data_IF_849058416212
#
_entry.id   IF_849058416212
#
_cell.length_a   1.000
_cell.length_b   1.000
_cell.length_c   1.000
_cell.angle_alpha   90.00
_cell.angle_beta   90.00
_cell.angle_gamma   90.00
#
_symmetry.space_group_name_H-M   'P 1'
#
loop_
_entity.id
_entity.type
_entity.pdbx_description
1 polymer ?
#
# COMPACT_ATOMS: atom_id res chain seq x y z
N UNK A 1 -3.38 -17.08 -23.39
CA UNK A 1 -3.26 -15.73 -23.41
C UNK A 1 -1.22 -15.58 -22.40
N UNK A 2 -0.57 -14.71 -22.29
CA UNK A 2 0.33 -14.62 -21.56
C UNK A 2 0.08 -14.10 -20.18
N UNK A 3 0.70 -14.01 -19.21
CA UNK A 3 0.89 -12.73 -18.05
C UNK A 3 0.45 -11.37 -18.10
N UNK A 4 0.97 -10.88 -19.53
CA UNK A 4 1.35 -9.51 -20.27
C UNK A 4 -0.08 -9.62 -20.47
N UNK A 5 -0.44 -9.94 -21.44
CA UNK A 5 -1.26 -10.32 -22.31
C UNK A 5 -3.03 -10.00 -21.69
N UNK A 6 -2.84 -10.84 -20.62
CA UNK A 6 -3.81 -10.60 -19.31
C UNK A 6 -4.35 -9.76 -18.96
N UNK A 7 -3.10 -8.95 -18.10
CA UNK A 7 -2.62 -7.26 -17.58
C UNK A 7 -3.08 -6.94 -18.56
N UNK A 8 -2.82 -6.16 -19.72
CA UNK A 8 -3.34 -5.49 -21.04
C UNK A 8 -4.93 -5.30 -20.88
N UNK A 9 -5.32 -6.64 -20.72
CA UNK A 9 -7.17 -6.76 -21.02
C UNK A 9 -7.64 -6.41 -19.76
N UNK A 10 -7.53 -6.52 -18.74
CA UNK A 10 -7.88 -6.28 -17.46
C UNK A 10 -7.78 -4.42 -17.13
N UNK A 11 -6.50 -4.23 -17.92
CA UNK A 11 -5.57 -2.79 -17.83
C UNK A 11 -7.02 -2.05 -18.98
N UNK A 12 -7.48 -2.26 -20.03
CA UNK A 12 -8.37 -2.27 -21.11
C UNK A 12 -9.68 -1.83 -20.42
N UNK A 13 -10.01 -2.88 -19.26
CA UNK A 13 -11.51 -3.15 -19.09
C UNK A 13 -11.64 -2.45 -17.30
N UNK A 14 -10.52 -1.78 -16.92
CA UNK A 14 -10.69 -1.14 -15.81
C UNK A 14 -10.60 0.74 -15.96
N UNK A 15 -10.30 0.76 -17.66
CA UNK A 15 -9.98 2.35 -18.33
C UNK A 15 -11.77 2.92 -18.14
N UNK A 16 -11.72 4.06 -17.17
CA UNK A 16 -13.20 4.25 -17.45
C UNK A 16 -13.72 5.11 -18.90
N UNK A 17 -12.90 6.13 -19.25
CA UNK A 17 -12.55 6.70 -20.75
C UNK A 17 -12.85 5.75 -22.50
N UNK A 18 -11.74 4.99 -22.50
CA UNK A 18 -11.65 4.31 -23.77
C UNK A 18 -11.85 3.06 -23.73
N UNK A 19 -12.34 2.25 -22.27
CA UNK A 19 -11.89 0.88 -22.14
C UNK A 19 -12.67 0.10 -22.89
N UNK A 20 -12.73 -1.40 -22.80
CA UNK A 20 -13.48 -2.47 -22.79
C UNK A 20 -14.92 -2.33 -22.26
N UNK A 21 -15.92 -2.32 -22.92
CA UNK A 21 -17.18 -2.45 -21.58
C UNK A 21 -17.39 -3.78 -21.44
N UNK A 22 -16.98 -4.78 -22.07
CA UNK A 22 -16.85 -6.45 -21.94
C UNK A 22 -15.56 -7.32 -21.54
N UNK A 23 -15.24 -8.18 -20.89
CA UNK A 23 -14.40 -9.10 -20.44
C UNK A 23 -14.65 -10.70 -20.67
N UNK A 24 -14.34 -10.98 -21.50
CA UNK A 24 -14.46 -13.05 -21.85
C UNK A 24 -13.67 -13.20 -21.26
N UNK A 25 -14.04 -13.57 -19.76
CA UNK A 25 -13.02 -14.82 -19.19
C UNK A 25 -13.45 -15.82 -19.23
N UNK A 26 -12.20 -16.67 -19.55
CA UNK A 26 -11.97 -18.80 -18.83
C UNK A 26 -11.97 -18.66 -17.74
N UNK A 27 -12.26 -19.39 -17.03
CA UNK A 27 -11.74 -20.42 -15.89
C UNK A 27 -10.62 -19.83 -15.33
N UNK A 28 -9.47 -20.28 -15.93
CA UNK A 28 -8.07 -19.87 -15.99
C UNK A 28 -7.96 -18.44 -15.89
N UNK A 29 -8.63 -17.14 -16.28
CA UNK A 29 -8.59 -16.22 -16.97
C UNK A 29 -8.51 -15.18 -15.62
N UNK A 30 -9.29 -15.59 -14.48
CA UNK A 30 -9.99 -14.56 -14.09
C UNK A 30 -9.30 -14.41 -12.65
N UNK A 31 -8.46 -15.39 -12.22
CA UNK A 31 -7.91 -15.83 -11.28
C UNK A 31 -6.80 -14.75 -10.76
N UNK A 32 -6.67 -14.56 -8.85
CA UNK A 32 -6.07 -13.73 -8.87
C UNK A 32 -6.43 -12.26 -8.53
N UNK A 33 -7.50 -11.72 -9.63
CA UNK A 33 -8.48 -9.94 -10.03
C UNK A 33 -8.83 -9.65 -9.37
N UNK A 34 -9.20 -8.55 -8.65
CA UNK A 34 -10.24 -7.61 -8.38
C UNK A 34 -10.81 -6.65 -9.21
N UNK A 35 -12.37 -7.37 -9.51
CA UNK A 35 -13.14 -6.49 -10.71
C UNK A 35 -13.97 -6.06 -9.53
N UNK A 36 -13.28 -5.13 -8.90
CA UNK A 36 -14.29 -4.17 -7.88
C UNK A 36 -15.14 -3.09 -8.35
N UNK A 37 -14.98 -2.40 -9.62
CA UNK A 37 -15.68 -1.45 -10.03
C UNK A 37 -16.38 -2.01 -11.26
N UNK A 38 -16.34 -3.09 -11.57
CA UNK A 38 -17.68 -3.84 -12.35
C UNK A 38 -18.54 -4.50 -10.97
N UNK A 39 -19.95 -4.36 -11.35
CA UNK A 39 -21.31 -5.17 -10.87
C UNK A 39 -21.89 -5.67 -11.71
N UNK A 40 -22.13 -6.39 -12.99
CA UNK A 40 -22.38 -6.95 -13.70
C UNK A 40 -21.66 -8.79 -14.20
N UNK A 41 -22.29 -8.99 -14.06
CA UNK A 41 -21.96 -10.59 -14.12
C UNK A 41 -22.81 -11.19 -15.23
N UNK A 42 -22.00 -11.71 -15.84
CA UNK A 42 -23.20 -12.70 -16.80
C UNK A 42 -22.02 -14.24 -16.91
N UNK A 43 -23.37 -14.79 -16.60
CA UNK A 43 -23.03 -16.36 -16.55
C UNK A 43 -23.08 -17.62 -17.44
N UNK A 44 -22.12 -17.33 -18.74
CA UNK A 44 -22.72 -17.85 -20.41
C UNK A 44 -22.96 -19.43 -19.88
N UNK A 45 -22.10 -20.09 -18.86
CA UNK A 45 -22.67 -21.05 -18.89
C UNK A 45 -22.75 -21.53 -16.97
N UNK A 46 -22.74 -22.15 -16.39
CA UNK A 46 -22.93 -22.50 -15.07
C UNK A 46 -22.08 -24.04 -14.69
N UNK A 47 -21.14 -23.87 -13.81
CA UNK A 47 -20.31 -25.01 -13.74
C UNK A 47 -21.18 -25.65 -12.93
N UNK A 48 -20.65 -27.25 -12.86
CA UNK A 48 -21.17 -28.47 -12.09
C UNK A 48 -20.81 -28.40 -10.55
N UNK A 49 -20.24 -27.76 -10.19
CA UNK A 49 -19.40 -27.62 -8.66
C UNK A 49 -19.36 -26.18 -8.36
N UNK A 50 -20.66 -25.85 -7.46
CA UNK A 50 -20.92 -25.27 -6.41
C UNK A 50 -19.62 -24.43 -5.94
N UNK A 51 -18.38 -24.82 -6.07
CA UNK A 51 -17.61 -23.90 -5.25
C UNK A 51 -16.76 -22.71 -6.68
N UNK A 52 -17.11 -23.78 -7.71
CA UNK A 52 -16.38 -22.79 -9.00
C UNK A 52 -17.58 -22.01 -8.85
N UNK A 53 -18.67 -21.73 -9.10
CA UNK A 53 -19.78 -20.09 -9.17
C UNK A 53 -19.13 -19.55 -7.92
N UNK A 54 -19.45 -19.80 -6.67
CA UNK A 54 -18.78 -18.89 -5.87
C UNK A 54 -17.54 -18.28 -6.05
N UNK A 55 -16.45 -19.07 -6.78
CA UNK A 55 -15.07 -18.23 -7.16
C UNK A 55 -15.84 -17.46 -8.34
N UNK A 56 -16.52 -17.76 -9.23
CA UNK A 56 -16.80 -16.92 -10.25
C UNK A 56 -17.53 -15.28 -9.55
N UNK A 57 -18.38 -15.80 -8.61
CA UNK A 57 -19.20 -14.30 -8.21
C UNK A 57 -18.46 -13.55 -7.06
N UNK A 58 -17.45 -14.64 -6.29
CA UNK A 58 -16.42 -13.95 -5.56
C UNK A 58 -15.39 -12.98 -6.24
N UNK A 59 -15.27 -12.95 -7.87
CA UNK A 59 -14.57 -11.59 -8.45
C UNK A 59 -15.10 -10.32 -7.84
N UNK A 60 -16.03 -10.24 -8.32
CA UNK A 60 -17.00 -9.29 -8.02
C UNK A 60 -17.92 -8.83 -6.66
N UNK A 61 -18.22 -10.18 -5.90
CA UNK A 61 -18.58 -9.92 -4.80
C UNK A 61 -17.34 -9.93 -3.47
N UNK A 62 -16.77 -8.90 -3.01
CA UNK A 62 -15.78 -8.68 -2.40
C UNK A 62 -15.99 -7.49 -1.34
N UNK A 63 -15.27 -7.60 -0.58
CA UNK A 63 -14.93 -6.18 0.30
C UNK A 63 -14.21 -4.92 -0.30
N UNK A 64 -14.99 -3.95 -0.52
CA UNK A 64 -14.77 -2.74 -1.36
C UNK A 64 -15.52 -2.65 -2.66
N UNK A 65 -16.34 -3.77 -3.01
CA UNK A 65 -17.24 -3.73 -3.90
C UNK A 65 -18.48 -2.14 -3.73
N UNK A 66 -18.68 -0.86 -4.72
CA UNK A 66 -19.68 -0.36 -4.15
C UNK A 66 -20.76 -0.16 -4.59
N UNK A 67 -21.15 -1.21 -5.53
CA UNK A 67 -22.46 -1.71 -5.73
C UNK A 67 -23.04 -3.26 -5.71
N UNK A 68 -24.43 -3.40 -5.88
CA UNK A 68 -25.12 -4.67 -6.02
C UNK A 68 -24.65 -5.28 -6.93
N UNK A 69 -23.81 -6.35 -7.16
CA UNK A 69 -23.56 -7.16 -8.28
C UNK A 69 -25.04 -7.62 -8.17
N UNK A 70 -25.31 -7.74 -9.92
CA UNK A 70 -26.36 -8.11 -11.04
C UNK A 70 -25.87 -9.16 -11.56
N UNK A 71 -26.19 -10.56 -11.12
CA UNK A 71 -25.94 -11.69 -11.97
C UNK A 71 -27.01 -12.09 -12.75
N UNK A 72 -26.68 -12.09 -14.23
CA UNK A 72 -27.57 -12.52 -15.23
C UNK A 72 -26.73 -13.96 -15.86
N UNK A 73 -28.04 -14.82 -15.78
CA UNK A 73 -27.26 -16.02 -16.29
C UNK A 73 -29.03 -16.42 -17.70
N UNK A 74 -28.02 -16.08 -18.84
CA UNK A 74 -28.74 -16.88 -19.92
C UNK A 74 -28.29 -18.06 -20.17
N UNK A 75 -29.90 -18.84 -20.25
CA UNK A 75 -29.82 -20.29 -20.30
C UNK A 75 -30.96 -20.45 -21.64
N UNK A 76 -30.73 -21.62 -22.47
CA UNK A 76 -31.57 -22.46 -22.96
C UNK A 76 -32.73 -23.35 -22.43
N UNK A 77 -34.12 -22.83 -22.72
CA UNK A 77 -35.27 -23.99 -22.42
C UNK A 77 -35.29 -24.65 -23.04
N UNK A 78 -35.86 -25.70 -21.86
CA UNK A 78 -35.67 -27.33 -21.78
C UNK A 78 -34.45 -27.75 -22.44
N UNK A 79 -33.61 -27.61 -21.11
CA UNK A 79 -31.51 -27.54 -21.15
C UNK A 79 -31.73 -28.02 -20.02
N UNK A 80 -30.16 -28.62 -19.67
CA UNK A 80 -29.73 -29.28 -18.62
C UNK A 80 -29.30 -27.57 -17.85
N UNK A 81 -28.82 -26.63 -18.72
CA UNK A 81 -28.52 -25.59 -17.87
C UNK A 81 -29.69 -25.17 -16.93
N UNK A 82 -30.98 -25.05 -17.70
CA UNK A 82 -31.91 -24.62 -17.34
C UNK A 82 -32.44 -25.58 -15.82
N UNK A 83 -32.25 -26.68 -15.52
CA UNK A 83 -32.49 -27.82 -14.54
C UNK A 83 -30.61 -26.94 -13.50
N UNK A 84 -30.08 -27.29 -13.57
CA UNK A 84 -28.72 -26.66 -12.99
C UNK A 84 -28.98 -24.84 -12.51
N UNK A 85 -29.35 -24.14 -13.29
CA UNK A 85 -29.89 -22.82 -13.05
C UNK A 85 -31.28 -23.05 -11.86
N UNK A 86 -32.29 -23.73 -12.07
CA UNK A 86 -33.17 -23.56 -11.26
C UNK A 86 -32.58 -24.11 -9.62
N UNK A 87 -31.77 -25.47 -9.74
CA UNK A 87 -31.11 -26.24 -8.71
C UNK A 87 -30.36 -25.15 -7.98
N UNK A 88 -29.83 -24.05 -8.44
CA UNK A 88 -28.39 -23.75 -7.56
C UNK A 88 -29.33 -22.30 -7.01
N UNK A 89 -30.43 -21.95 -7.82
CA UNK A 89 -31.47 -21.04 -7.46
C UNK A 89 -32.36 -21.12 -6.13
N UNK A 90 -33.34 -21.84 -6.62
CA UNK A 90 -34.73 -22.60 -5.92
C UNK A 90 -34.13 -23.78 -4.78
N UNK A 91 -33.04 -24.45 -5.22
CA UNK A 91 -32.43 -25.32 -4.12
C UNK A 91 -31.41 -24.86 -3.13
N UNK A 92 -30.14 -24.23 -3.38
CA UNK A 92 -29.38 -24.20 -2.57
C UNK A 92 -29.03 -22.53 -2.37
N UNK A 93 -30.16 -21.67 -3.09
CA UNK A 93 -29.79 -19.91 -3.51
C UNK A 93 -27.86 -19.45 -3.14
N UNK A 94 -27.85 -20.11 -4.27
CA UNK A 94 -26.32 -19.74 -4.48
C UNK A 94 -25.91 -18.60 -5.47
N UNK A 95 -26.55 -17.96 -5.83
CA UNK A 95 -26.36 -16.60 -6.74
C UNK A 95 -26.65 -15.17 -5.62
N UNK A 96 -27.79 -15.56 -4.66
CA UNK A 96 -27.97 -14.02 -3.59
C UNK A 96 -27.54 -14.58 -2.58
N UNK A 97 -26.90 -15.55 -1.98
CA UNK A 97 -26.16 -15.75 -0.95
C UNK A 97 -24.79 -17.08 -1.71
N UNK A 98 -24.03 -17.12 -0.38
CA UNK A 98 -22.75 -17.72 -0.07
C UNK A 98 -23.64 -19.06 0.65
N UNK A 99 -23.04 -20.02 0.07
CA UNK A 99 -23.71 -21.08 0.36
C UNK A 99 -22.40 -22.35 1.14
N UNK A 100 -22.15 -21.80 2.03
CA UNK A 100 -20.31 -22.54 2.66
C UNK A 100 -20.90 -24.05 2.34
N UNK A 101 -21.73 -24.55 2.40
CA UNK A 101 -22.36 -26.44 2.59
C UNK A 101 -22.38 -26.83 0.72
N UNK A 102 -21.84 -26.16 -0.26
CA UNK A 102 -22.41 -26.30 -1.64
C UNK A 102 -22.29 -27.26 -2.33
N UNK A 103 -21.02 -27.91 -2.40
CA UNK A 103 -20.16 -28.89 -2.81
C UNK A 103 -21.01 -30.17 -2.12
N UNK A 104 -20.95 -29.93 -0.59
CA UNK A 104 -21.74 -31.04 -0.03
C UNK A 104 -22.85 -31.74 -0.14
N UNK A 105 -24.05 -30.30 -0.84
CA UNK A 105 -25.31 -30.75 -1.00
C UNK A 105 -25.09 -31.02 -2.89
N UNK A 106 -24.35 -30.99 -3.46
CA UNK A 106 -23.70 -31.24 -4.64
C UNK A 106 -23.60 -32.19 -4.48
N UNK A 107 -22.36 -33.34 -3.83
CA UNK A 107 -22.13 -34.34 -3.59
C UNK A 107 -23.51 -35.72 -3.26
N UNK A 108 -24.30 -35.02 -2.55
CA UNK A 108 -25.23 -36.00 -1.70
C UNK A 108 -26.55 -36.07 -2.90
N UNK A 109 -26.60 -35.00 -3.78
CA UNK A 109 -28.15 -34.74 -5.12
C UNK A 109 -27.25 -35.35 -5.98
N UNK A 110 -26.68 -35.33 -5.90
CA UNK A 110 -25.78 -35.49 -7.57
C UNK A 110 -26.10 -36.91 -8.49
N UNK A 111 -26.61 -37.81 -8.09
CA UNK A 111 -27.30 -38.46 -8.66
C UNK A 111 -28.69 -39.09 -9.24
N UNK A 112 -29.42 -37.17 -8.36
CA UNK A 112 -31.00 -37.25 -8.73
C UNK A 112 -31.14 -35.98 -9.72
N UNK A 113 -29.39 -35.25 -9.76
CA UNK A 113 -29.57 -34.29 -10.52
C UNK A 113 -29.18 -34.44 -11.78
N UNK A 114 -28.16 -35.94 -11.58
CA UNK A 114 -27.92 -36.42 -13.20
C UNK A 114 -29.39 -37.02 -13.99
N UNK A 115 -30.13 -37.71 -13.01
CA UNK A 115 -31.42 -38.02 -13.56
C UNK A 115 -32.19 -36.73 -13.87
N UNK A 116 -32.39 -35.58 -13.77
CA UNK A 116 -33.14 -34.58 -14.49
C UNK A 116 -32.54 -33.91 -15.85
N UNK A 117 -30.73 -34.03 -15.50
CA UNK A 117 -30.41 -33.38 -16.57
C UNK A 117 -30.61 -34.40 -17.83
N UNK A 118 -31.05 -35.82 -17.56
CA UNK A 118 -31.24 -37.01 -18.71
C UNK A 118 -32.90 -36.93 -19.03
N UNK A 119 -33.45 -36.10 -18.46
CA UNK A 119 -34.76 -35.84 -18.37
C UNK A 119 -35.89 -34.58 -18.04
N UNK A 120 -35.07 -33.96 -18.49
CA UNK A 120 -35.74 -32.87 -18.15
C UNK A 120 -37.18 -31.79 -18.65
N UNK A 121 -38.07 -32.84 -19.37
CA UNK A 121 -39.16 -32.21 -19.49
C UNK A 121 -40.05 -33.05 -18.29
N UNK A 122 -39.46 -33.79 -16.92
CA UNK A 122 -39.91 -34.31 -15.96
C UNK A 122 -40.22 -32.93 -14.55
N UNK A 123 -40.84 -32.28 -14.67
CA UNK A 123 -40.80 -30.88 -14.16
C UNK A 123 -41.29 -31.29 -12.41
N UNK A 124 -41.94 -32.47 -12.35
CA UNK A 124 -42.26 -32.46 -11.38
C UNK A 124 -41.43 -33.48 -10.44
N UNK A 125 -40.27 -34.32 -11.08
CA UNK A 125 -38.87 -34.65 -10.68
C UNK A 125 -38.13 -33.54 -10.27
N UNK A 126 -38.33 -32.47 -11.08
CA UNK A 126 -37.23 -31.34 -10.60
C UNK A 126 -38.02 -30.45 -9.58
N UNK A 127 -38.99 -30.68 -9.42
CA UNK A 127 -39.62 -29.73 -8.09
C UNK A 127 -39.51 -30.69 -6.66
N UNK A 128 -39.86 -31.76 -6.84
CA UNK A 128 -39.35 -32.71 -5.83
C UNK A 128 -37.78 -32.54 -5.20
N UNK A 129 -36.63 -32.24 -6.49
CA UNK A 129 -35.51 -32.70 -6.03
C UNK A 129 -35.03 -30.93 -5.58
N UNK A 130 -36.11 -29.99 -6.12
CA UNK A 130 -35.29 -28.71 -5.53
C UNK A 130 -35.97 -28.62 -4.20
N UNK A 131 -37.26 -29.41 -3.80
CA UNK A 131 -37.82 -28.89 -2.24
C UNK A 131 -36.79 -30.00 -1.56
N UNK A 132 -36.58 -31.00 -1.83
CA UNK A 132 -34.93 -31.75 -1.05
C UNK A 132 -34.42 -31.15 -0.88
N UNK A 133 -34.03 -30.83 -1.98
CA UNK A 133 -32.32 -29.72 -1.86
C UNK A 133 -32.74 -29.17 -0.89
N UNK A 134 -33.60 -28.04 -0.75
CA UNK A 134 -34.18 -26.98 0.05
C UNK A 134 -34.22 -26.90 1.25
N UNK A 135 -34.77 -28.06 1.87
CA UNK A 135 -34.79 -28.63 3.23
C UNK A 135 -33.51 -28.91 3.70
N UNK A 136 -32.94 -29.40 2.73
CA UNK A 136 -31.67 -29.92 3.64
C UNK A 136 -30.84 -29.15 3.70
N UNK A 137 -30.54 -28.18 2.75
CA UNK A 137 -29.81 -26.94 2.70
C UNK A 137 -30.02 -25.54 3.83
N UNK A 138 -31.81 -25.85 3.91
CA UNK A 138 -31.94 -24.76 5.57
C UNK A 138 -31.47 -25.84 6.81
N UNK A 139 -30.87 -27.49 7.17
CA UNK A 139 -31.03 -27.67 7.66
C UNK A 139 -29.17 -27.80 8.01
N UNK A 140 -28.54 -27.64 6.88
CA UNK A 140 -26.90 -27.64 7.19
C UNK A 140 -26.83 -26.33 7.85
N UNK A 141 -27.14 -25.45 6.89
CA UNK A 141 -26.86 -24.12 7.17
C UNK A 141 -27.40 -23.93 8.91
N UNK A 142 -28.44 -24.19 9.06
CA UNK A 142 -28.47 -23.80 10.70
C UNK A 142 -27.67 -24.91 11.67
N UNK A 143 -27.54 -26.21 11.47
CA UNK A 143 -26.33 -26.69 11.89
C UNK A 143 -24.88 -26.42 11.99
N UNK A 144 -24.06 -25.31 10.47
CA UNK A 144 -22.99 -24.67 10.78
C UNK A 144 -23.33 -23.00 11.58
N UNK A 145 -24.42 -22.76 11.58
CA UNK A 145 -24.94 -21.59 12.63
C UNK A 145 -24.69 -21.86 14.19
N UNK A 146 -25.27 -23.09 14.74
CA UNK A 146 -24.66 -23.79 15.76
C UNK A 146 -23.72 -24.29 15.88
N UNK A 147 -23.05 -24.43 14.86
CA UNK A 147 -20.98 -24.99 15.39
C UNK A 147 -20.89 -23.35 15.46
N UNK A 148 -20.89 -22.55 15.38
CA UNK A 148 -20.00 -21.13 14.95
C UNK A 148 -19.67 -21.06 16.53
N UNK A 149 -18.43 -21.17 17.02
CA UNK A 149 -17.53 -20.29 17.98
C UNK A 149 -17.64 -18.92 17.94
N UNK A 150 -18.72 -18.47 18.48
CA UNK A 150 -19.02 -16.79 18.28
C UNK A 150 -18.10 -15.99 19.20
N UNK A 151 -17.72 -16.63 20.03
CA UNK A 151 -16.54 -15.63 21.20
C UNK A 151 -15.20 -16.19 20.09
N UNK A 152 -14.68 -16.81 19.47
CA UNK A 152 -14.00 -16.80 18.75
C UNK A 152 -13.76 -16.09 17.44
N UNK A 153 -14.84 -15.80 16.98
CA UNK A 153 -15.66 -14.66 15.95
C UNK A 153 -15.19 -13.26 16.40
N UNK A 154 -15.72 -13.22 17.18
CA UNK A 154 -15.92 -11.73 18.25
C UNK A 154 -14.38 -11.03 18.28
N UNK A 155 -13.48 -12.37 18.70
CA UNK A 155 -11.63 -12.07 18.76
C UNK A 155 -11.29 -11.81 17.54
N UNK A 156 -11.58 -12.64 16.87
CA UNK A 156 -11.27 -12.19 15.32
C UNK A 156 -10.92 -10.97 14.91
N UNK A 157 -11.89 -10.50 15.02
CA UNK A 157 -12.08 -8.81 14.48
C UNK A 157 -12.62 -8.32 15.59
N UNK A 158 -12.37 -6.90 15.91
CA UNK A 158 -12.97 -6.00 16.62
C UNK A 158 -13.31 -4.88 15.61
N UNK A 159 -14.54 -4.78 14.96
CA UNK A 159 -14.68 -3.61 13.89
C UNK A 159 -14.28 -2.57 14.05
N UNK A 160 -14.71 -1.54 15.67
CA UNK A 160 -14.20 -0.41 15.95
C UNK A 160 -12.29 0.04 16.13
N UNK A 161 -11.73 -1.01 16.43
CA UNK A 161 -10.52 -1.38 16.73
C UNK A 161 -9.53 -0.98 15.26
N UNK A 162 -10.46 -1.98 14.46
CA UNK A 162 -10.04 -1.89 13.04
C UNK A 162 -10.43 -0.79 11.97
N UNK A 163 -11.44 0.06 12.44
CA UNK A 163 -11.70 1.24 11.60
C UNK A 163 -10.80 2.21 11.93
N UNK A 164 -10.50 2.34 13.59
CA UNK A 164 -9.76 3.12 14.13
C UNK A 164 -8.34 2.95 13.09
N UNK A 165 -7.60 1.94 13.17
CA UNK A 165 -6.53 1.46 12.60
C UNK A 165 -6.51 1.80 10.99
N UNK A 166 -7.47 1.47 10.32
CA UNK A 166 -7.82 1.58 8.90
C UNK A 166 -7.76 3.23 8.68
N UNK A 167 -8.39 3.66 9.47
CA UNK A 167 -7.93 5.42 9.60
C UNK A 167 -6.93 5.64 9.65
N UNK A 168 -5.87 5.40 10.55
CA UNK A 168 -4.79 6.24 10.95
C UNK A 168 -3.85 5.74 9.76
N UNK A 169 -4.08 4.68 9.21
CA UNK A 169 -3.33 3.71 8.13
C UNK A 169 -3.28 4.61 6.67
N UNK A 170 -4.70 5.24 6.81
CA UNK A 170 -5.17 6.01 5.40
C UNK A 170 -4.28 7.62 5.42
N UNK A 171 -4.36 7.84 6.86
CA UNK A 171 -3.83 9.33 6.82
C UNK A 171 -2.82 8.87 6.77
N UNK A 172 -1.80 8.20 7.38
CA UNK A 172 -0.47 7.97 7.26
C UNK A 172 0.12 7.37 5.84
N UNK A 173 -0.33 7.40 4.21
CA UNK A 173 -0.28 7.06 3.66
C UNK A 173 0.26 8.34 3.38
N UNK A 174 0.11 9.59 3.15
CA UNK A 174 0.57 10.58 3.01
C UNK A 174 0.94 11.18 1.92
N UNK A 175 0.20 10.72 0.72
CA UNK A 175 0.58 10.30 -0.84
C UNK A 175 0.66 11.65 -1.29
N UNK A 176 0.40 13.14 -0.82
CA UNK A 176 0.64 14.35 -1.81
C UNK A 176 2.44 14.27 -1.03
N UNK A 177 2.55 13.99 -0.19
CA UNK A 177 4.17 14.18 0.59
C UNK A 177 5.01 13.40 -0.29
N UNK A 178 4.73 12.47 -0.32
CA UNK A 178 5.32 11.13 -0.79
C UNK A 178 5.26 11.70 -2.44
N UNK A 179 4.87 11.94 -3.24
CA UNK A 179 4.27 12.41 -4.33
C UNK A 179 5.39 13.49 -4.54
N UNK A 180 4.85 14.68 -4.05
CA UNK A 180 6.01 15.70 -3.94
C UNK A 180 7.64 15.55 -3.54
N UNK A 181 7.85 14.48 -3.04
CA UNK A 181 9.54 13.69 -2.03
C UNK A 181 9.65 13.19 -3.67
N UNK A 182 8.76 11.98 -4.35
CA UNK A 182 9.65 11.57 -5.05
C UNK A 182 10.23 12.36 -6.32
N UNK A 183 8.85 13.09 -6.67
CA UNK A 183 9.16 13.93 -8.29
C UNK A 183 10.36 14.88 -8.17
N UNK A 184 10.79 15.31 -7.12
CA UNK A 184 11.75 16.32 -6.29
C UNK A 184 13.29 15.34 -6.55
N UNK A 185 13.30 13.94 -6.35
CA UNK A 185 14.04 12.56 -5.81
C UNK A 185 14.47 12.32 -7.56
N UNK A 186 13.17 12.08 -8.12
CA UNK A 186 13.71 11.74 -9.68
C UNK A 186 14.12 13.21 -10.62
N UNK A 187 13.54 14.11 -10.33
CA UNK A 187 14.25 14.89 -10.81
C UNK A 187 15.70 15.37 -10.79
N UNK A 188 16.03 15.22 -9.40
CA UNK A 188 17.58 15.20 -8.83
C UNK A 188 18.76 13.85 -9.03
N UNK A 189 17.88 12.99 -9.13
CA UNK A 189 18.72 11.93 -10.21
C UNK A 189 18.40 11.95 -11.85
N UNK A 190 17.86 12.62 -12.30
CA UNK A 190 18.10 12.61 -13.85
C UNK A 190 16.81 11.05 -14.25
N UNK A 191 15.89 11.09 -13.24
CA UNK A 191 14.73 10.17 -13.85
C UNK A 191 13.64 11.09 -14.64
N UNK A 192 13.17 10.74 -15.64
CA UNK A 192 12.17 11.38 -16.35
C UNK A 192 10.79 11.14 -16.34
N UNK A 193 10.03 12.10 -15.96
CA UNK A 193 8.71 11.73 -15.80
C UNK A 193 7.49 12.32 -16.95
N UNK A 194 6.68 11.29 -17.00
CA UNK A 194 5.86 11.39 -18.35
C UNK A 194 4.30 11.62 -17.63
N UNK A 195 3.71 11.99 -17.66
CA UNK A 195 2.11 12.39 -17.20
C UNK A 195 1.76 11.03 -17.88
N UNK A 196 1.23 10.62 -17.20
CA UNK A 196 -0.06 8.92 -18.00
C UNK A 196 -1.34 9.29 -17.24
N UNK A 197 -1.96 9.49 -16.65
CA UNK A 197 -3.10 10.46 -15.58
C UNK A 197 -3.02 11.07 -14.91
N UNK A 198 -4.20 11.88 -14.14
CA UNK A 198 -4.25 12.51 -12.66
C UNK A 198 -3.61 12.27 -11.72
N UNK A 199 -3.47 10.48 -11.45
CA UNK A 199 -2.99 9.84 -10.60
C UNK A 199 -1.51 9.01 -10.76
N UNK A 200 -1.26 8.77 -11.98
CA UNK A 200 -0.37 8.00 -12.44
C UNK A 200 0.72 8.56 -12.89
N UNK A 201 2.28 7.91 -13.34
CA UNK A 201 3.52 8.84 -13.90
C UNK A 201 4.10 7.49 -14.35
N UNK A 202 4.94 7.53 -15.78
CA UNK A 202 5.70 6.96 -16.25
C UNK A 202 7.17 7.25 -15.92
N UNK A 203 7.90 6.80 -15.96
CA UNK A 203 8.90 6.50 -15.40
C UNK A 203 10.43 6.44 -16.08
N UNK A 204 10.97 7.05 -17.06
CA UNK A 204 11.75 6.53 -17.72
C UNK A 204 13.49 6.91 -17.41
N UNK A 205 14.68 5.96 -17.74
CA UNK A 205 15.81 6.73 -17.21
C UNK A 205 16.28 7.82 -18.35
N UNK A 206 16.61 8.87 -17.83
CA UNK A 206 17.21 10.37 -18.56
C UNK A 206 18.35 10.26 -19.33
N UNK A 207 18.67 10.66 -19.91
CA UNK A 207 19.62 11.16 -20.92
C UNK A 207 20.89 11.63 -19.87
N UNK A 208 20.90 12.63 -18.65
CA UNK A 208 21.79 12.99 -17.67
C UNK A 208 21.36 12.64 -16.21
N UNK A 209 21.00 10.94 -16.37
CA UNK A 209 21.29 10.20 -15.30
C UNK A 209 22.10 10.16 -14.23
N UNK A 210 22.20 10.31 -13.02
CA UNK A 210 24.06 10.64 -11.96
C UNK A 210 24.45 9.01 -12.17
N UNK A 211 23.25 8.15 -11.90
CA UNK A 211 23.76 6.87 -12.07
C UNK A 211 23.23 6.02 -12.49
N UNK A 212 23.95 4.51 -13.08
CA UNK A 212 23.61 4.12 -13.83
C UNK A 212 22.24 3.06 -13.67
N UNK A 213 21.74 2.85 -12.56
CA UNK A 213 20.46 2.20 -11.96
C UNK A 213 19.81 3.19 -10.58
N UNK A 214 18.94 3.50 -11.22
CA UNK A 214 18.09 3.50 -9.73
C UNK A 214 16.78 2.58 -9.42
N UNK A 215 16.70 2.29 -7.94
CA UNK A 215 16.10 1.52 -7.87
C UNK A 215 14.56 0.91 -8.06
N UNK A 216 14.73 -0.29 -8.58
CA UNK A 216 13.27 -0.38 -9.44
C UNK A 216 13.07 0.24 -10.61
N UNK A 217 13.24 0.60 -11.01
CA UNK A 217 13.28 1.40 -12.60
C UNK A 217 14.03 0.68 -13.44
N UNK A 218 13.82 0.31 -14.73
CA UNK A 218 14.43 -0.52 -15.46
C UNK A 218 14.32 0.14 -16.99
N UNK A 219 14.90 -0.05 -17.93
CA UNK A 219 15.33 0.01 -19.49
C UNK A 219 14.32 0.79 -20.13
N UNK A 220 13.39 -0.26 -20.26
CA UNK A 220 12.25 0.14 -20.38
C UNK A 220 11.34 1.20 -19.68
N UNK A 221 11.44 1.59 -18.74
CA UNK A 221 10.18 2.28 -18.36
C UNK A 221 8.94 1.62 -17.34
N UNK A 222 9.19 2.51 -15.96
CA UNK A 222 7.93 2.00 -15.35
C UNK A 222 6.41 3.04 -15.24
N UNK A 223 5.46 2.27 -14.86
CA UNK A 223 4.34 2.58 -14.57
C UNK A 223 3.76 3.26 -12.87
N UNK A 224 3.66 4.38 -12.00
CA UNK A 224 3.54 4.06 -10.93
C UNK A 224 2.19 4.95 -11.10
N UNK A 225 1.70 4.64 -9.81
CA UNK A 225 0.96 5.39 -9.07
C UNK A 225 0.47 5.94 -7.34
N UNK A 226 0.39 7.06 -7.14
CA UNK A 226 0.64 7.25 -5.82
C UNK A 226 -1.01 6.67 -4.97
N UNK A 227 -2.21 6.72 -6.08
CA UNK A 227 -3.72 5.75 -5.81
C UNK A 227 -3.62 4.99 -5.54
N UNK A 228 -3.88 4.36 -3.72
CA UNK A 228 -4.42 2.96 -3.76
C UNK A 228 -5.78 2.39 -5.11
N UNK A 229 -6.43 3.19 -5.03
CA UNK A 229 -7.87 2.81 -5.61
C UNK A 229 -7.49 2.53 -7.32
N UNK A 230 -6.23 3.35 -7.88
CA UNK A 230 -5.89 3.04 -9.17
C UNK A 230 -5.19 1.65 -9.24
N UNK A 231 -4.47 1.46 -8.44
CA UNK A 231 -3.21 -0.04 -8.29
C UNK A 231 -4.42 -0.95 -8.03
N UNK A 232 -5.11 -0.67 -7.24
CA UNK A 232 -6.13 -2.23 -7.06
C UNK A 232 -7.25 -2.25 -8.30
N UNK A 233 -7.28 -1.28 -9.03
CA UNK A 233 -7.73 -1.27 -10.39
C UNK A 233 -7.01 -1.99 -11.57
N UNK A 234 -5.61 -1.44 -11.23
CA UNK A 234 -4.61 -1.61 -12.47
C UNK A 234 -3.41 -2.20 -12.12
N UNK A 235 -3.21 -3.81 -12.00
CA UNK A 235 -2.17 -4.89 -11.47
C UNK A 235 -0.87 -4.24 -11.95
N UNK A 236 -1.01 -3.25 -13.53
CA UNK A 236 0.10 -3.50 -14.08
C UNK A 236 1.11 -2.33 -13.68
N UNK A 237 0.14 -1.17 -12.93
CA UNK A 237 0.76 -0.12 -12.29
C UNK A 237 1.67 -0.30 -11.27
N UNK A 238 2.36 0.08 -10.73
CA UNK A 238 3.57 0.01 -9.29
C UNK A 238 2.65 1.03 -8.35
N UNK A 239 2.17 0.75 -6.57
CA UNK A 239 2.08 1.31 -5.87
C UNK A 239 3.24 1.90 -5.02
N UNK A 240 3.21 3.11 -5.45
CA UNK A 240 4.62 3.68 -4.88
C UNK A 240 4.02 4.09 -3.19
N UNK A 241 4.18 3.36 -2.33
CA UNK A 241 4.34 3.84 -0.72
C UNK A 241 5.51 4.13 -0.06
N UNK A 242 5.61 4.28 1.08
CA UNK A 242 6.56 4.73 1.83
C UNK A 242 7.65 3.76 2.02
N UNK A 243 6.93 2.33 1.91
CA UNK A 243 7.63 1.00 1.96
C UNK A 243 8.46 0.61 0.76
N UNK A 244 7.30 1.00 -0.22
CA UNK A 244 7.78 0.48 -1.57
C UNK A 244 9.24 0.38 -1.99
N UNK A 245 10.35 -0.69 -2.50
CA UNK A 245 11.52 -0.86 -2.57
C UNK A 245 12.37 0.80 -3.45
N UNK A 246 11.27 1.17 -4.22
CA UNK A 246 11.85 1.59 -5.21
C UNK A 246 12.18 3.02 -4.06
N UNK A 247 11.32 3.46 -3.21
CA UNK A 247 11.03 4.45 -2.65
C UNK A 247 12.21 4.30 -1.54
N UNK A 248 12.18 3.31 -0.95
CA UNK A 248 13.79 3.19 0.09
C UNK A 248 14.37 3.01 -0.47
N UNK A 249 15.11 2.90 -1.24
CA UNK A 249 16.52 2.76 -1.96
C UNK A 249 16.74 3.95 -2.33
N UNK A 250 15.30 4.35 -2.68
CA UNK A 250 15.95 6.24 -3.34
C UNK A 250 16.33 6.96 -1.61
N UNK A 251 15.58 6.84 -0.88
CA UNK A 251 15.64 7.16 0.19
C UNK A 251 17.30 6.90 0.99
N UNK A 252 17.48 5.29 0.38
CA UNK A 252 19.09 4.97 0.90
C UNK A 252 20.02 5.51 0.11
N UNK A 253 19.84 6.06 -1.09
CA UNK A 253 20.77 6.39 -2.26
C UNK A 253 21.08 7.95 -1.98
N UNK A 254 20.17 8.59 -1.21
CA UNK A 254 20.16 10.43 -0.45
C UNK A 254 20.76 9.88 0.10
N UNK A 255 20.88 9.34 1.75
CA UNK A 255 21.32 9.22 2.68
C UNK A 255 22.79 8.65 2.45
N UNK A 256 22.85 8.02 1.87
CA UNK A 256 24.30 7.15 1.72
C UNK A 256 24.96 8.27 0.37
N UNK A 257 24.78 8.49 -0.30
CA UNK A 257 25.34 9.31 -1.03
C UNK A 257 26.28 10.93 -0.26
N UNK A 258 27.08 11.04 -1.15
CA UNK A 258 27.84 12.74 -0.80
C UNK A 258 26.70 13.88 -1.17
N UNK A 259 26.39 13.49 -2.20
CA UNK A 259 25.25 14.57 -2.42
C UNK A 259 24.52 15.55 -1.31
N UNK A 260 24.29 16.97 -1.60
CA UNK A 260 23.51 17.34 -0.41
C UNK A 260 24.47 17.71 0.82
N UNK A 261 25.56 16.63 1.04
CA UNK A 261 26.69 17.43 2.17
C UNK A 261 26.60 18.29 2.73
N UNK A 262 27.10 19.02 2.26
CA UNK A 262 27.70 20.87 1.61
C UNK A 262 27.28 21.16 1.02
N UNK A 263 26.63 22.62 0.67
CA UNK A 263 26.22 23.83 0.38
C UNK A 263 26.92 25.44 0.79
N UNK A 264 27.34 26.06 -0.05
CA UNK A 264 27.74 26.99 0.52
C UNK A 264 26.74 28.43 -0.17
N UNK A 265 26.09 28.98 0.29
CA UNK A 265 25.20 30.24 0.07
C UNK A 265 25.32 31.63 0.70
N UNK A 266 24.97 33.01 0.21
CA UNK A 266 24.92 34.06 0.75
C UNK A 266 23.20 33.85 1.41
N UNK A 267 23.20 35.20 2.74
CA UNK A 267 22.07 35.30 3.33
C UNK A 267 21.98 36.56 3.40
N UNK A 268 21.03 37.32 3.32
CA UNK A 268 20.53 38.55 3.39
C UNK A 268 19.90 38.98 4.71
N UNK A 269 20.11 39.08 5.67
CA UNK A 269 19.53 39.33 7.43
C UNK A 269 19.78 40.04 7.70
N UNK A 270 18.80 41.40 7.56
CA UNK A 270 19.28 42.97 8.70
C UNK A 270 19.64 42.67 9.63
N UNK A 271 19.12 42.31 10.23
CA UNK A 271 20.01 42.09 12.35
C UNK A 271 21.38 41.69 12.24
N UNK A 272 21.76 41.20 11.10
CA UNK A 272 23.14 40.37 11.26
C UNK A 272 24.34 41.45 10.73
N UNK A 273 25.53 41.85 10.77
CA UNK A 273 26.39 42.57 10.46
C UNK A 273 26.82 42.08 9.09
N UNK A 274 27.38 42.70 7.91
CA UNK A 274 27.62 42.44 6.96
C UNK A 274 29.23 41.07 7.05
N UNK A 275 29.47 40.31 6.63
CA UNK A 275 30.69 39.50 6.68
C UNK A 275 30.26 38.24 7.95
N UNK A 276 29.32 38.94 8.40
CA UNK A 276 29.15 37.36 9.59
C UNK A 276 29.14 36.10 8.79
N UNK A 277 29.83 34.68 9.48
CA UNK A 277 30.01 33.93 8.70
C UNK A 277 29.20 32.77 10.01
N UNK A 278 27.75 31.89 8.86
CA UNK A 278 26.85 31.23 9.84
C UNK A 278 27.28 29.96 9.74
N UNK A 279 27.37 28.68 9.99
CA UNK A 279 27.70 27.16 9.83
C UNK A 279 26.04 26.79 10.24
N UNK A 280 25.46 25.96 9.55
CA UNK A 280 24.36 25.07 9.70
C UNK A 280 25.52 23.35 9.39
N UNK A 281 25.37 22.76 10.73
CA UNK A 281 25.67 21.91 10.54
C UNK A 281 24.11 20.71 10.69
N UNK A 282 23.93 19.72 10.48
CA UNK A 282 22.98 18.80 10.38
C UNK A 282 23.66 17.13 11.14
N UNK A 283 23.94 17.16 12.37
CA UNK A 283 24.19 15.81 13.03
C UNK A 283 23.31 14.49 12.55
N UNK A 284 23.38 13.24 13.04
CA UNK A 284 22.69 12.29 12.38
C UNK A 284 23.19 10.96 14.13
N UNK A 285 22.16 11.27 14.78
CA UNK A 285 22.15 9.91 15.96
C UNK A 285 22.46 8.67 14.95
N UNK A 286 23.42 8.04 15.16
CA UNK A 286 23.75 6.76 14.93
C UNK A 286 24.16 6.21 15.98
N UNK A 287 22.90 4.93 15.92
CA UNK A 287 23.35 3.50 17.06
C UNK A 287 23.38 2.55 16.22
N UNK A 288 24.96 1.57 15.83
CA UNK A 288 25.10 0.59 14.82
C UNK A 288 24.36 -0.63 16.09
N UNK A 289 22.96 -0.95 15.59
CA UNK A 289 22.59 -2.45 16.58
C UNK A 289 21.72 -3.63 14.97
N UNK A 290 21.80 -4.65 15.11
CA UNK A 290 21.34 -5.80 14.32
C UNK A 290 19.77 -5.11 14.02
N UNK A 291 19.25 -5.26 13.34
CA UNK A 291 17.65 -5.27 12.81
C UNK A 291 16.57 -6.30 13.86
N UNK A 292 16.92 -7.15 13.71
CA UNK A 292 15.67 -8.14 14.97
C UNK A 292 15.63 -7.22 16.45
N UNK A 293 16.36 -6.22 16.67
CA UNK A 293 16.26 -5.34 17.76
C UNK A 293 15.45 -4.29 17.27
N UNK A 294 14.93 -4.13 15.96
CA UNK A 294 13.88 -2.86 15.69
C UNK A 294 14.22 -1.48 16.37
N UNK A 295 15.47 -1.27 16.60
CA UNK A 295 15.70 0.18 16.79
C UNK A 295 15.02 1.35 16.61
N UNK A 296 15.12 1.24 15.17
CA UNK A 296 14.31 2.27 14.50
C UNK A 296 12.88 2.34 14.82
N UNK A 297 12.27 1.61 15.43
CA UNK A 297 10.79 2.28 16.50
C UNK A 297 10.69 3.33 17.19
N UNK A 298 11.94 3.70 17.93
CA UNK A 298 12.20 3.77 19.18
C UNK A 298 13.54 5.03 18.87
N UNK A 299 14.27 4.58 18.39
CA UNK A 299 15.15 5.78 17.23
C UNK A 299 15.31 5.63 15.85
N UNK A 300 14.33 6.54 15.39
CA UNK A 300 14.53 6.41 13.80
C UNK A 300 15.96 7.13 13.34
N UNK A 301 16.16 7.54 12.42
CA UNK A 301 16.91 8.66 12.00
C UNK A 301 16.73 9.79 12.40
N UNK A 302 17.21 9.92 13.29
CA UNK A 302 17.11 11.72 14.25
C UNK A 302 18.37 12.04 14.26
N UNK A 303 18.02 13.87 13.65
CA UNK A 303 18.95 14.85 13.30
C UNK A 303 18.74 15.72 14.24
N UNK A 304 20.26 15.97 14.50
CA UNK A 304 20.06 16.99 15.82
C UNK A 304 20.91 18.42 14.79
N UNK A 305 20.08 19.32 14.08
CA UNK A 305 20.56 20.44 13.59
C UNK A 305 21.01 21.90 14.44
N UNK A 306 22.29 22.22 14.26
CA UNK A 306 22.76 23.27 14.97
C UNK A 306 23.29 24.26 13.76
N UNK A 307 22.89 25.52 14.90
CA UNK A 307 23.61 27.11 13.84
C UNK A 307 23.98 27.63 14.47
N UNK A 308 25.42 27.80 14.07
CA UNK A 308 26.19 28.60 14.60
C UNK A 308 26.40 30.17 13.95
N UNK A 309 26.97 31.09 14.98
CA UNK A 309 27.86 32.22 14.49
C UNK A 309 29.11 32.72 14.62
N UNK A 310 29.81 33.28 13.99
CA UNK A 310 31.78 33.75 13.98
C UNK A 310 31.57 33.98 15.39
N UNK A 311 30.68 34.28 16.58
CA UNK A 311 30.82 34.62 17.93
C UNK A 311 30.53 33.72 18.78
N UNK A 312 30.38 32.25 18.42
CA UNK A 312 29.61 30.86 19.01
C UNK A 312 28.17 30.96 19.21
N UNK A 313 27.73 31.73 19.02
CA UNK A 313 26.13 31.87 19.31
C UNK A 313 25.71 31.02 18.55
N UNK A 314 24.59 30.28 19.50
CA UNK A 314 23.71 29.43 18.99
C UNK A 314 22.32 30.00 18.47
N UNK A 315 22.45 29.87 17.22
CA UNK A 315 20.84 30.78 16.64
C UNK A 315 19.88 29.38 16.00
N UNK A 316 20.35 27.98 16.31
CA UNK A 316 19.73 26.79 15.92
C UNK A 316 17.98 26.81 15.89
N UNK A 317 17.55 27.95 17.10
CA UNK A 317 15.94 28.18 17.37
C UNK A 317 15.48 29.44 16.84
N UNK A 318 17.00 30.31 16.51
CA UNK A 318 16.32 31.98 15.69
C UNK A 318 15.85 31.29 13.95
N UNK A 319 17.20 30.87 13.38
CA UNK A 319 17.17 30.12 12.02
C UNK A 319 16.96 29.32 11.38
N UNK A 320 15.34 29.31 11.25
CA UNK A 320 14.88 27.96 10.85
C UNK A 320 15.49 27.54 9.15
N UNK A 321 15.26 26.14 9.03
CA UNK A 321 15.63 25.35 7.46
C UNK A 321 14.83 26.43 6.32
N UNK A 322 13.26 26.58 6.82
CA UNK A 322 13.05 27.47 6.17
C UNK A 322 13.15 28.60 5.92
N UNK A 323 13.68 29.25 6.59
CA UNK A 323 14.57 30.91 6.66
C UNK A 323 15.95 30.71 5.98
N UNK A 324 16.65 29.81 5.66
CA UNK A 324 17.80 29.07 5.00
C UNK A 324 17.06 29.17 3.66
N UNK A 325 16.08 27.81 2.90
CA UNK A 325 15.65 27.91 2.00
C UNK A 325 15.10 29.50 1.02
N UNK A 326 14.37 29.60 1.77
CA UNK A 326 13.53 31.31 1.43
C UNK A 326 14.90 32.73 0.66
N UNK A 327 15.69 32.42 1.83
CA UNK A 327 16.75 33.49 1.85
C UNK A 327 17.83 33.29 1.36
N UNK A 328 18.73 32.24 0.95
CA UNK A 328 19.49 31.55 0.49
C UNK A 328 20.02 32.02 -0.64
N UNK A 329 21.38 32.57 -1.08
CA UNK A 329 21.31 32.74 -2.81
C UNK A 329 22.72 32.02 -3.14
N UNK A 330 22.63 31.77 -4.36
CA UNK A 330 23.77 30.95 -5.00
C UNK A 330 24.80 31.66 -5.21
N UNK A 331 25.94 30.93 -4.82
CA UNK A 331 27.33 32.16 -5.01
C UNK A 331 28.16 31.18 -6.45
N UNK A 332 28.62 31.66 -7.21
CA UNK A 332 29.49 31.29 -8.15
C UNK A 332 30.41 30.55 -7.59
N UNK A 333 30.89 28.74 -8.07
CA UNK A 333 31.61 28.36 -7.18
C UNK A 333 33.34 28.66 -6.97
N UNK A 334 33.65 29.67 -7.96
CA UNK A 334 34.99 30.43 -7.62
C UNK A 334 35.20 31.54 -6.42
N UNK A 335 34.14 32.11 -6.51
CA UNK A 335 33.86 33.31 -5.08
C UNK A 335 33.74 32.31 -3.67
N UNK A 336 32.94 31.19 -3.93
CA UNK A 336 32.63 30.61 -2.56
C UNK A 336 33.93 29.72 -2.25
N UNK A 337 34.55 29.35 -3.09
CA UNK A 337 36.30 28.70 -2.79
C UNK A 337 37.15 29.56 -2.74
N UNK A 338 37.05 30.68 -2.65
CA UNK A 338 37.98 31.83 -2.67
C UNK A 338 37.85 32.04 -1.00
N UNK A 339 36.21 32.56 -1.09
CA UNK A 339 35.85 32.66 0.48
C UNK A 339 36.22 31.75 1.67
N UNK A 340 35.51 30.70 1.13
CA UNK A 340 35.75 29.01 2.33
C UNK A 340 37.39 29.00 2.11
N UNK A 341 38.32 29.48 1.86
CA UNK A 341 39.47 29.24 1.84
C UNK A 341 40.37 30.23 3.06
N UNK A 342 39.30 31.72 3.07
CA UNK A 342 40.06 32.80 3.81
C UNK A 342 39.15 32.73 5.18
N UNK A 343 38.47 31.53 5.20
CA UNK A 343 37.23 31.60 6.54
C UNK A 343 37.40 30.38 6.69
N UNK A 344 38.53 29.13 6.48
CA UNK A 344 39.05 27.88 7.02
C UNK A 344 39.34 27.70 8.52
N UNK A 345 39.68 28.55 8.94
CA UNK A 345 40.01 28.45 10.58
C UNK A 345 39.00 28.67 11.23
N UNK A 346 38.07 29.43 10.75
CA UNK A 346 36.74 30.24 11.53
C UNK A 346 35.89 28.95 11.49
N UNK A 347 35.77 28.59 10.55
CA UNK A 347 34.81 27.64 10.25
C UNK A 347 34.77 25.82 10.79
N UNK A 348 36.53 25.94 11.06
CA UNK A 348 37.02 24.74 11.50
C UNK A 348 36.68 24.86 13.35
N UNK A 349 36.59 25.94 13.54
CA UNK A 349 36.11 26.03 15.13
C UNK A 349 34.98 25.98 15.49
N UNK A 350 34.15 26.63 14.44
CA UNK A 350 32.19 26.76 14.65
C UNK A 350 32.10 25.46 14.56
N UNK A 351 32.85 24.37 13.80
CA UNK A 351 32.24 22.76 13.68
C UNK A 351 32.52 22.27 14.62
N UNK A 352 33.87 22.51 15.75
CA UNK A 352 33.92 21.74 17.23
C UNK A 352 32.90 22.57 17.85
N UNK A 353 32.75 23.77 17.92
CA UNK A 353 31.33 24.23 18.67
C UNK A 353 30.45 23.70 18.43
N UNK A 354 29.75 23.35 17.06
CA UNK A 354 28.74 22.87 17.13
C UNK A 354 28.68 21.20 17.60
N UNK A 355 29.28 20.21 16.97
CA UNK A 355 29.54 18.76 17.98
C UNK A 355 29.44 19.19 19.38
N UNK A 356 30.09 20.05 19.65
CA UNK A 356 29.90 20.40 21.59
C UNK A 356 28.83 20.10 21.74
N UNK A 357 28.07 21.15 20.86
CA UNK A 357 26.52 21.70 21.26
C UNK A 357 25.36 20.50 20.54
N UNK A 358 25.53 19.66 19.62
CA UNK A 358 25.12 18.69 19.28
C UNK A 358 25.19 17.17 20.54
N UNK A 359 25.91 17.39 20.83
CA UNK A 359 27.09 16.50 21.91
C UNK A 359 25.59 16.64 23.41
N UNK A 360 25.73 18.13 23.44
CA UNK A 360 24.56 18.00 24.95
C UNK A 360 23.71 17.87 24.67
N UNK A 361 22.83 17.93 23.67
CA UNK A 361 21.81 17.27 22.74
C UNK A 361 21.52 15.55 22.54
N UNK A 362 22.49 15.18 22.34
CA UNK A 362 22.26 13.64 22.66
C UNK A 362 21.76 12.81 23.49
N UNK A 363 21.82 13.19 24.68
CA UNK A 363 21.92 12.55 25.96
C UNK A 363 19.89 12.55 25.88
N UNK A 364 19.61 13.81 25.64
CA UNK A 364 17.81 13.68 26.13
C UNK A 364 17.43 12.88 24.96
N UNK A 365 17.81 12.92 23.68
CA UNK A 365 17.33 12.31 22.65
C UNK A 365 16.99 10.61 23.25
N UNK A 366 18.54 10.55 23.42
CA UNK A 366 18.69 8.78 23.97
C UNK A 366 17.62 8.05 25.91
N UNK A 367 17.66 9.35 25.95
CA UNK A 367 16.83 9.49 27.09
C UNK A 367 15.23 9.68 26.82
N UNK A 368 15.11 10.37 25.69
CA UNK A 368 13.42 10.33 25.47
C UNK A 368 13.17 8.59 24.55
N UNK A 369 14.18 8.43 23.56
CA UNK A 369 13.81 7.22 23.25
C UNK A 369 14.16 5.70 23.95
N UNK A 370 14.80 5.96 24.94
CA UNK A 370 14.97 4.54 25.92
C UNK A 370 13.33 4.85 26.84
N UNK A 371 13.12 5.64 27.00
CA UNK A 371 12.08 6.17 27.96
C UNK A 371 10.24 5.66 27.14
N UNK A 372 10.34 6.11 26.11
CA UNK A 372 9.35 5.39 25.33
C UNK A 372 9.43 3.73 24.93
N UNK A 373 10.70 3.61 24.76
CA UNK A 373 10.84 1.86 24.36
C UNK A 373 10.54 1.09 25.91
N UNK A 374 11.01 2.04 26.90
CA UNK A 374 10.38 1.02 28.29
C UNK A 374 8.61 1.32 28.85
N UNK A 375 8.19 2.26 28.44
CA UNK A 375 6.77 2.09 28.42
C UNK A 375 5.95 1.90 27.32
N UNK A 376 6.62 1.56 26.45
CA UNK A 376 5.49 0.11 25.05
C UNK A 376 6.02 -1.01 25.89
N UNK A 377 6.94 -1.40 25.76
CA UNK A 377 7.47 -2.58 25.85
C UNK A 377 6.76 -3.25 27.20
N UNK A 378 7.04 -2.91 28.15
CA UNK A 378 6.35 -2.99 29.62
C UNK A 378 5.56 -3.25 29.24
N UNK A 379 4.54 -2.62 29.13
CA UNK A 379 3.48 -2.71 28.77
C UNK A 379 2.68 -4.03 28.14
N UNK A 380 3.04 -4.48 26.91
CA UNK A 380 3.35 -5.59 26.07
C UNK A 380 3.40 -6.48 27.31
N UNK A 381 4.72 -6.71 28.04
CA UNK A 381 5.41 -7.10 29.00
C UNK A 381 4.27 -8.00 29.91
N UNK A 382 3.73 -6.78 30.60
CA UNK A 382 2.53 -7.28 31.95
C UNK A 382 1.36 -7.84 31.12
N UNK A 383 1.31 -7.48 29.95
CA UNK A 383 -0.02 -7.84 29.00
C UNK A 383 0.16 -9.40 28.63
N UNK A 384 1.86 -9.94 28.61
CA UNK A 384 1.47 -11.49 27.92
C UNK A 384 1.79 -12.02 29.43
N UNK A 385 2.39 -11.50 30.05
CA UNK A 385 2.50 -12.69 31.48
C UNK A 385 1.45 -12.56 31.97
N UNK A 386 0.19 -11.86 32.38
CA UNK A 386 -1.00 -11.77 32.36
C UNK A 386 -1.32 -12.76 31.68
N UNK A 387 -1.78 -13.22 29.81
CA UNK A 387 -1.73 -14.44 29.91
C UNK A 387 -1.65 -15.29 29.52
N UNK A 388 -0.34 -15.39 29.88
CA UNK A 388 0.12 -16.98 29.99
C UNK A 388 0.00 -17.18 31.52
N UNK A 389 -0.64 -16.31 32.51
CA UNK A 389 -1.21 -17.16 33.48
C UNK A 389 -2.80 -17.32 32.96
N UNK A 390 -3.39 -17.09 32.41
CA UNK A 390 -4.67 -17.54 32.54
C UNK A 390 -5.16 -18.36 31.17
N UNK A 391 -4.35 -18.01 29.81
CA UNK A 391 -4.31 -19.00 28.66
C UNK A 391 -2.99 -19.91 28.75
#
# INVERSE_FOLDING_TARGET
LTLVARDRAAAYFADDEDGAQLLICSEIGSEGRNFQFSHHLVLFDLPLNPDLLEQRIGRLDRIGQRQTVNIHVPYYQDSAQQVLMRWYHEGINAFERTCPAGLALYQLFEQALNQCFSNQENEAALEQLIDNTKAKTAETLQALQQGRDRLLELNSCNDERADEIVTHMVEEERRQELSNYMEQVFDQFGVEQEHHSAASVILRPGDHMLEHNFPGLSDEGVTATFSREVALSREDIQFLSWEHPMVIGAMDMVLSGEFGNTAFCTLKLPPLTPGTVLLEAIFIVHCAAPSELQLQRYLPLTTVRIVVDSNNTDLSKVLTPAHLDKLGQKVRKRNAQDLIRHARPQITAMISRAETLADQQKEGVIEQAAGKMQTEQVAELQRLTALAAVN
#
